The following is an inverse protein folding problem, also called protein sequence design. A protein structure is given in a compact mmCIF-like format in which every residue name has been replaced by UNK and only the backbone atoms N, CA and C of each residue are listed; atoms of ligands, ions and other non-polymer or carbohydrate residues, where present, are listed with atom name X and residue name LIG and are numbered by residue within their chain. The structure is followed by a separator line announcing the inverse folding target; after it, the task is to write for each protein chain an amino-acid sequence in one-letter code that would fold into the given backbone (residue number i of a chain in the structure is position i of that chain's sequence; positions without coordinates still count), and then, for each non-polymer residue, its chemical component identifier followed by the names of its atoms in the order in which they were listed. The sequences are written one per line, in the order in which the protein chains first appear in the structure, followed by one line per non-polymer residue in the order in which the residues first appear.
data_IF_515504942512
#
_entry.id   IF_515504942512
#
_cell.length_a   1.000
_cell.length_b   1.000
_cell.length_c   1.000
_cell.angle_alpha   90.00
_cell.angle_beta   90.00
_cell.angle_gamma   90.00
#
_symmetry.space_group_name_H-M   'P 1'
#
loop_
_entity.id
_entity.type
_entity.pdbx_description
1 polymer ?
#
# COMPACT_ATOMS: atom_id res chain seq x y z
N UNK A 1 1.95 19.77 6.82
CA UNK A 1 1.62 19.40 8.28
C UNK A 1 1.90 17.73 8.19
N UNK A 2 3.29 16.80 8.47
CA UNK A 2 2.80 15.52 8.36
C UNK A 2 1.41 15.25 10.38
N UNK A 3 0.80 14.68 9.64
CA UNK A 3 -0.34 14.11 10.51
C UNK A 3 0.14 12.65 11.15
N UNK A 4 -0.30 12.35 12.48
CA UNK A 4 -0.27 11.26 12.86
C UNK A 4 -1.34 10.58 12.94
N UNK A 5 -1.87 9.32 12.48
CA UNK A 5 -2.67 8.24 12.34
C UNK A 5 -2.55 7.40 13.33
N UNK A 6 -3.33 7.09 14.19
CA UNK A 6 -3.57 6.02 15.42
C UNK A 6 -3.85 4.71 14.58
N UNK A 7 -3.41 4.11 14.61
CA UNK A 7 -3.86 2.65 13.86
C UNK A 7 -4.75 1.70 14.85
N UNK A 8 -5.22 1.75 16.45
CA UNK A 8 -5.10 1.21 16.96
C UNK A 8 -3.63 0.64 18.43
N UNK A 9 -4.54 0.65 19.45
CA UNK A 9 -3.60 1.54 20.82
C UNK A 9 -2.29 0.96 20.68
N UNK A 10 -1.53 2.31 21.18
CA UNK A 10 0.19 2.44 20.60
C UNK A 10 0.78 2.66 19.55
N UNK A 11 -0.15 2.49 18.25
CA UNK A 11 0.96 2.42 17.20
C UNK A 11 0.82 4.00 16.37
N UNK A 12 2.12 4.57 16.21
CA UNK A 12 2.13 5.70 15.59
C UNK A 12 2.88 5.73 14.12
N UNK A 13 2.03 6.64 13.32
CA UNK A 13 2.52 6.72 11.63
C UNK A 13 2.82 8.05 11.25
N UNK A 14 3.57 7.95 10.46
CA UNK A 14 3.58 9.59 9.45
C UNK A 14 2.47 9.32 8.19
N UNK A 15 1.47 10.13 8.12
CA UNK A 15 0.64 10.09 7.02
C UNK A 15 1.55 10.78 5.63
N UNK A 16 0.99 10.14 4.58
CA UNK A 16 1.13 10.37 3.59
C UNK A 16 0.19 11.11 3.03
N UNK A 17 -0.79 9.87 2.49
CA UNK A 17 -2.00 10.30 1.96
C UNK A 17 -3.63 9.96 3.20
N UNK A 18 -4.22 10.84 3.39
CA UNK A 18 -4.83 10.66 4.76
C UNK A 18 -6.31 10.24 4.31
N UNK A 19 -6.93 9.46 5.36
CA UNK A 19 -8.34 8.45 5.01
C UNK A 19 -8.42 7.56 6.11
N UNK A 20 -9.54 7.14 6.38
CA UNK A 20 -9.80 5.50 6.86
C UNK A 20 -9.97 4.45 6.19
N UNK A 21 -9.75 3.41 6.29
CA UNK A 21 -10.35 2.44 5.40
C UNK A 21 -10.08 1.19 7.20
N UNK A 22 -10.52 -0.13 6.88
CA UNK A 22 -10.38 -1.39 7.07
C UNK A 22 -10.38 -2.43 6.78
N UNK A 23 -9.33 -3.35 6.76
CA UNK A 23 -9.37 -4.83 6.03
C UNK A 23 -8.26 -5.69 6.64
N UNK A 24 -8.28 -6.87 6.17
CA UNK A 24 -7.05 -8.01 6.86
C UNK A 24 -5.70 -7.36 6.53
N UNK A 25 -4.85 -7.32 7.07
CA UNK A 25 -3.42 -7.42 7.03
C UNK A 25 -2.88 -8.07 6.46
N UNK A 26 -2.06 -8.12 5.15
CA UNK A 26 -1.08 -8.34 4.42
C UNK A 26 -0.28 -8.08 4.04
N UNK A 27 0.69 -8.97 5.19
CA UNK A 27 2.25 -8.39 5.24
C UNK A 27 3.27 -9.14 4.19
N UNK A 28 4.17 -8.18 3.60
CA UNK A 28 4.98 -8.41 2.68
C UNK A 28 6.67 -7.97 3.12
N UNK A 29 6.72 -9.25 3.21
CA UNK A 29 8.02 -9.22 3.62
C UNK A 29 9.64 -8.12 2.23
N UNK A 30 9.13 -8.25 1.05
CA UNK A 30 9.79 -7.50 0.18
C UNK A 30 9.42 -6.35 -0.21
N UNK A 31 9.87 -5.39 -0.88
CA UNK A 31 8.86 -3.95 -1.51
C UNK A 31 8.53 -4.96 -2.97
N UNK A 32 7.17 -4.59 -3.07
CA UNK A 32 6.03 -4.89 -4.82
C UNK A 32 6.18 -3.90 -5.43
N UNK A 33 6.54 -4.61 -6.69
CA UNK A 33 6.49 -3.78 -8.00
C UNK A 33 4.70 -3.59 -8.63
N UNK A 34 4.72 -2.64 -8.37
CA UNK A 34 3.20 -2.60 -8.98
C UNK A 34 3.03 -2.38 -10.11
N UNK A 35 3.74 -2.04 -10.74
CA UNK A 35 4.14 -2.66 -12.63
C UNK A 35 4.72 -3.65 -12.69
N UNK A 36 4.03 -4.61 -13.46
CA UNK A 36 3.94 -6.20 -13.65
C UNK A 36 4.35 -7.07 -12.64
N UNK A 37 4.28 -6.56 -11.07
CA UNK A 37 4.59 -7.78 -10.05
C UNK A 37 2.92 -7.76 -9.68
N UNK A 38 1.56 -7.11 -10.34
CA UNK A 38 0.25 -7.66 -9.98
C UNK A 38 -0.78 -7.65 -10.64
N UNK A 39 -1.23 -8.79 -10.59
CA UNK A 39 -2.13 -8.69 -12.49
C UNK A 39 -3.50 -7.76 -11.92
N UNK A 40 -3.85 -7.06 -12.99
CA UNK A 40 -4.25 -5.95 -13.01
C UNK A 40 -5.89 -6.13 -12.62
N UNK A 41 -6.52 -7.57 -13.14
CA UNK A 41 -8.31 -7.88 -13.28
C UNK A 41 -8.06 -8.69 -11.56
N UNK A 42 -7.14 -8.74 -10.37
CA UNK A 42 -7.80 -9.56 -9.27
C UNK A 42 -7.01 -9.44 -8.21
N UNK A 43 -5.98 -7.86 -8.02
CA UNK A 43 -4.57 -7.45 -7.40
C UNK A 43 -3.93 -8.79 -7.14
N UNK A 44 -3.81 -10.28 -7.81
CA UNK A 44 -2.95 -11.46 -7.30
C UNK A 44 -1.33 -10.92 -7.67
N UNK A 45 -0.56 -11.14 -6.28
CA UNK A 45 0.97 -10.57 -6.99
C UNK A 45 1.27 -11.69 -7.76
N UNK A 46 1.60 -11.34 -8.89
CA UNK A 46 2.05 -12.13 -9.85
C UNK A 46 3.72 -12.17 -10.27
N UNK A 47 4.34 -11.30 -9.35
CA UNK A 47 5.70 -11.65 -9.39
C UNK A 47 6.64 -13.32 -8.39
N UNK A 48 6.53 -13.99 -9.50
CA UNK A 48 6.91 -15.39 -9.18
C UNK A 48 8.16 -15.52 -8.35
N UNK A 49 9.07 -14.11 -7.78
CA UNK A 49 10.24 -13.57 -7.54
C UNK A 49 9.59 -13.69 -5.78
N UNK A 50 8.67 -12.85 -5.78
CA UNK A 50 8.25 -12.35 -4.55
C UNK A 50 7.64 -13.15 -3.29
N UNK A 51 8.17 -13.30 -2.19
CA UNK A 51 7.86 -14.55 -1.41
C UNK A 51 6.25 -14.07 -1.55
N UNK A 52 5.17 -13.23 -1.37
CA UNK A 52 3.98 -13.58 -0.62
C UNK A 52 3.26 -13.79 -2.18
N UNK A 53 3.98 -14.15 -3.72
CA UNK A 53 3.47 -14.41 -4.68
C UNK A 53 2.06 -15.18 -4.41
N UNK A 54 1.02 -15.09 -5.34
CA UNK A 54 0.06 -15.66 -4.84
C UNK A 54 -1.10 -14.96 -4.24
N UNK A 55 -0.87 -14.78 -3.61
CA UNK A 55 -1.46 -13.59 -2.44
C UNK A 55 -2.35 -12.50 -3.16
N UNK A 56 -3.61 -12.46 -2.73
CA UNK A 56 -4.32 -10.82 -3.71
C UNK A 56 -4.22 -9.96 -2.70
N UNK A 57 -3.74 -8.49 -3.11
CA UNK A 57 -3.77 -7.29 -2.59
C UNK A 57 -4.83 -6.48 -2.25
N UNK A 58 -6.50 -7.13 -3.10
CA UNK A 58 -7.49 -6.68 -2.97
C UNK A 58 -7.76 -6.33 -1.92
N UNK A 59 -8.52 -4.91 -1.66
CA UNK A 59 -9.53 -4.41 0.27
C UNK A 59 -8.44 -5.32 1.27
N UNK A 60 -7.17 -5.22 0.73
CA UNK A 60 -6.54 -5.61 2.35
C UNK A 60 -5.52 -4.67 2.65
N UNK A 61 -5.54 -4.62 3.95
CA UNK A 61 -4.23 -3.38 4.44
C UNK A 61 -2.83 -4.05 4.03
N UNK A 62 -2.06 -3.37 3.27
CA UNK A 62 -1.16 -3.99 2.64
C UNK A 62 -0.13 -2.94 3.74
N UNK A 63 0.59 -4.16 4.51
CA UNK A 63 2.10 -3.63 5.35
C UNK A 63 3.15 -4.07 4.31
N UNK A 64 4.14 -3.31 4.18
CA UNK A 64 5.29 -3.93 3.15
C UNK A 64 6.48 -2.40 3.76
N UNK A 65 7.81 -3.21 2.84
CA UNK A 65 8.63 -1.89 3.18
C UNK A 65 8.77 -0.94 2.41
N UNK A 66 8.37 -0.91 1.34
CA UNK A 66 8.25 0.55 0.14
C UNK A 66 7.45 -0.49 -1.05
N UNK A 67 7.73 0.49 -2.39
CA UNK A 67 7.47 0.09 -3.60
C UNK A 67 8.97 -0.51 -4.09
N UNK A 68 8.82 -1.38 -5.26
CA UNK A 68 9.61 -1.45 -6.10
C UNK A 68 9.75 -0.70 -7.50
N UNK A 69 10.26 -0.42 -8.33
CA UNK A 69 9.87 0.24 -9.50
C UNK A 69 10.44 1.64 -9.93
N UNK A 70 9.74 2.15 -10.70
CA UNK A 70 9.86 3.82 -11.34
C UNK A 70 8.45 4.49 -11.34
N UNK A 71 8.75 5.85 -11.53
CA UNK A 71 7.10 6.46 -11.94
C UNK A 71 6.01 5.80 -12.28
N UNK A 72 6.52 5.01 -13.04
CA UNK A 72 5.53 3.94 -13.97
C UNK A 72 4.45 3.34 -12.94
N UNK A 73 5.08 2.58 -11.57
CA UNK A 73 3.94 1.71 -10.58
C UNK A 73 2.80 3.24 -10.23
N UNK A 74 3.27 4.16 -9.65
CA UNK A 74 1.92 4.93 -9.34
C UNK A 74 1.15 5.02 -10.10
N UNK A 75 1.33 4.93 -11.84
CA UNK A 75 -0.37 4.90 -12.46
C UNK A 75 -0.92 3.20 -12.74
N UNK A 76 -0.31 2.57 -12.35
CA UNK A 76 -0.55 1.13 -12.23
C UNK A 76 -1.68 1.17 -11.16
N UNK A 77 -0.55 1.53 -9.83
CA UNK A 77 -1.26 1.23 -8.64
C UNK A 77 -3.10 2.37 -8.36
N UNK A 78 -3.07 3.26 -9.36
CA UNK A 78 -4.32 3.69 -9.47
C UNK A 78 -5.34 3.20 -10.19
N UNK A 79 -4.59 2.45 -10.57
CA UNK A 79 -5.63 1.81 -12.18
C UNK A 79 -6.45 0.42 -10.98
N UNK A 80 -5.24 0.13 -10.10
CA UNK A 80 -5.53 -1.64 -9.45
C UNK A 80 -7.07 -0.63 -8.14
N UNK A 81 -6.80 0.92 -7.69
CA UNK A 81 -7.47 1.22 -6.75
C UNK A 81 -8.52 1.36 -7.92
N UNK A 82 -8.97 2.32 -8.82
CA UNK A 82 -9.53 2.01 -10.04
C UNK A 82 -10.63 1.01 -9.98
N UNK A 83 -10.39 -0.46 -10.51
CA UNK A 83 -10.85 -1.33 -10.47
C UNK A 83 -11.46 -2.29 -9.70
N UNK A 84 -11.06 -1.56 -8.19
CA UNK A 84 -11.60 -2.47 -6.70
C UNK A 84 -10.85 -3.19 -6.37
N UNK A 85 -9.81 -3.54 -7.30
CA UNK A 85 -8.30 -4.67 -6.62
C UNK A 85 -7.41 -4.55 -6.31
N UNK A 86 -7.17 -2.78 -5.84
CA UNK A 86 -6.04 -2.66 -5.43
C UNK A 86 -6.36 -2.68 -3.25
N UNK A 87 -5.14 -1.59 -2.60
CA UNK A 87 -5.03 -2.24 -1.18
C UNK A 87 -6.46 -1.54 -0.52
N UNK A 88 -7.22 -1.70 0.37
CA UNK A 88 -8.05 -1.01 1.24
C UNK A 88 -7.38 0.34 1.87
N UNK A 89 -5.72 -0.24 2.19
CA UNK A 89 -5.03 0.79 2.95
C UNK A 89 -3.12 0.31 2.55
N UNK A 90 -2.49 0.86 3.00
CA UNK A 90 -1.28 0.59 2.61
C UNK A 90 -0.12 1.14 3.80
N UNK A 91 0.45 0.79 4.66
CA UNK A 91 1.34 0.96 5.57
C UNK A 91 2.79 0.65 5.06
N UNK A 92 3.72 1.51 4.80
CA UNK A 92 5.37 1.53 4.92
C UNK A 92 5.77 1.97 6.12
N UNK A 93 7.22 0.88 5.23
CA UNK A 93 8.32 0.66 6.81
C UNK A 93 9.16 2.11 6.34
N UNK A 94 9.07 2.39 4.87
CA UNK A 94 10.35 3.48 4.54
C UNK A 94 9.30 4.50 3.90
N UNK A 95 9.30 5.82 3.60
CA UNK A 95 8.51 7.04 2.91
C UNK A 95 8.42 6.82 1.18
N UNK A 96 7.15 6.20 0.53
CA UNK A 96 7.16 6.17 -0.80
C UNK A 96 6.90 7.53 -1.51
N UNK A 97 7.73 8.33 -2.00
CA UNK A 97 6.66 9.21 -3.05
C UNK A 97 5.82 8.35 -4.21
N UNK A 98 6.20 7.48 -4.88
CA UNK A 98 5.49 6.95 -6.20
C UNK A 98 4.43 6.30 -5.66
N UNK A 99 4.28 5.40 -4.49
CA UNK A 99 3.25 4.90 -3.86
C UNK A 99 1.97 6.11 -3.22
N UNK A 100 2.52 6.72 -2.64
CA UNK A 100 1.41 8.03 -2.17
C UNK A 100 0.97 9.01 -3.57
N UNK A 101 2.07 9.53 -4.93
CA UNK A 101 1.11 9.63 -6.16
C UNK A 101 0.02 8.53 -6.29
N UNK A 102 0.49 7.32 -6.47
CA UNK A 102 -0.90 6.29 -7.22
C UNK A 102 -2.28 6.28 -6.22
N UNK A 103 -1.85 6.45 -5.10
CA UNK A 103 -3.14 7.15 -4.07
C UNK A 103 -3.68 8.19 -3.96
N UNK A 104 -2.91 9.12 -4.31
CA UNK A 104 -3.24 10.86 -4.51
C UNK A 104 -4.03 10.66 -6.27
N UNK A 105 -3.44 10.22 -7.15
CA UNK A 105 -4.30 9.79 -8.13
C UNK A 105 -5.57 9.37 -8.60
N UNK A 106 -5.78 8.21 -7.81
CA UNK A 106 -6.48 7.64 -7.34
C UNK A 106 -7.87 8.37 -6.73
N UNK A 107 -7.62 8.91 -5.91
CA UNK A 107 -8.54 9.92 -4.76
C UNK A 107 -8.97 11.10 -6.15
N UNK A 108 -7.79 12.54 -6.91
CA UNK A 108 -8.30 12.80 -7.77
C UNK A 108 -8.88 12.35 -9.16
N UNK A 109 -8.59 11.64 -9.19
CA UNK A 109 -9.30 11.20 -10.44
C UNK A 109 -10.61 10.20 -10.70
N UNK A 110 -10.50 9.34 -9.34
CA UNK A 110 -11.82 8.56 -9.44
C UNK A 110 -12.35 9.13 -8.05
N UNK A 111 -12.13 9.88 -7.38
CA UNK A 111 -12.76 9.56 -5.99
C UNK A 111 -12.72 8.81 -4.99
N UNK A 112 -11.79 7.40 -5.44
CA UNK A 112 -11.19 6.74 -4.35
C UNK A 112 -10.27 6.93 -3.55
N UNK A 113 -10.56 6.70 -2.00
CA UNK A 113 -9.32 7.46 -1.12
C UNK A 113 -8.80 6.01 -0.58
N UNK A 114 -7.12 5.97 -0.59
CA UNK A 114 -6.88 4.86 0.15
C UNK A 114 -5.63 5.37 0.69
N UNK A 115 -5.93 5.04 1.73
CA UNK A 115 -4.62 6.14 3.03
C UNK A 115 -3.38 5.26 3.00
N UNK A 116 -2.18 5.93 3.20
CA UNK A 116 -0.85 5.72 2.83
C UNK A 116 0.09 5.96 4.07
N UNK A 117 0.46 5.51 4.78
CA UNK A 117 1.39 5.65 6.14
C UNK A 117 2.28 5.29 6.27
N UNK A 118 3.25 5.58 6.95
CA UNK A 118 4.80 5.42 6.90
C UNK A 118 4.99 5.00 8.49
N UNK A 119 5.25 3.12 8.65
CA UNK A 119 4.99 2.80 10.18
C UNK A 119 6.21 3.76 11.13
N UNK A 120 6.07 3.94 12.34
CA UNK A 120 7.66 3.81 12.66
C UNK A 120 7.96 2.38 13.19
N UNK A 121 9.35 2.73 13.41
CA UNK A 121 9.96 1.48 13.57
C UNK A 121 9.57 0.33 14.52
N UNK A 122 8.80 0.41 15.58
CA UNK A 122 8.24 0.27 16.81
C UNK A 122 7.19 -0.33 16.05
N UNK A 123 6.07 0.19 15.76
CA UNK A 123 5.17 0.04 14.77
C UNK A 123 5.11 -1.35 13.76
N UNK A 124 6.71 -0.93 12.98
CA UNK A 124 6.75 -1.87 11.99
C UNK A 124 7.16 -3.19 12.84
N UNK A 125 8.19 -3.31 14.04
CA UNK A 125 8.39 -4.81 14.03
C UNK A 125 7.05 -5.18 14.74
N UNK A 126 6.54 -4.86 15.10
CA UNK A 126 4.69 -5.68 15.70
C UNK A 126 4.51 -6.46 14.29
N UNK A 127 4.36 -5.89 13.23
CA UNK A 127 3.53 -6.42 12.35
C UNK A 127 4.49 -7.04 11.09
N UNK A 128 5.77 -6.34 11.16
CA UNK A 128 7.24 -7.40 10.21
C UNK A 128 7.24 -8.45 10.84
N UNK A 129 6.92 -9.57 9.65
CA UNK A 129 7.27 -10.87 9.57
C UNK A 129 8.85 -10.64 9.77
#
# INVERSE_FOLDING_TARGET
MAGRVDLGDGVTAAVLVPGVAEGEVLALSEPLSFWGGVHEETGVISDVHHPQHGLSIAGKVLFMPGGRGSSSSSSVLAELIRAGVGPAAIVLREPDPIIALGALVAEALYGRVVPVVVATPETYARWGV
#
